data_IF_393602786332
#
_entry.id   IF_393602786332
#
_cell.length_a   1.000
_cell.length_b   1.000
_cell.length_c   1.000
_cell.angle_alpha   90.00
_cell.angle_beta   90.00
_cell.angle_gamma   90.00
#
_symmetry.space_group_name_H-M   'P 1'
#
loop_
_entity.id
_entity.type
_entity.pdbx_description
1 polymer ?
#
# COMPACT_ATOMS: atom_id res chain seq x y z
N UNK A 1 -46.49 3.57 96.10
CA UNK A 1 -45.69 3.51 94.84
C UNK A 1 -45.19 2.39 94.35
N UNK A 2 -46.23 2.24 92.99
CA UNK A 2 -45.88 0.84 92.67
C UNK A 2 -44.15 1.12 91.76
N UNK A 3 -43.58 0.03 91.84
CA UNK A 3 -42.24 -0.22 91.12
C UNK A 3 -41.71 -1.26 90.66
N UNK A 4 -42.20 -1.32 89.00
CA UNK A 4 -42.34 -2.48 88.30
C UNK A 4 -41.15 -2.99 88.21
N UNK A 5 -41.44 -4.72 88.54
CA UNK A 5 -39.96 -5.66 88.46
C UNK A 5 -39.69 -5.34 86.11
N UNK A 6 -38.38 -4.74 86.32
CA UNK A 6 -37.80 -4.90 85.24
C UNK A 6 -37.05 -6.49 84.45
N UNK A 7 -37.88 -6.97 83.60
CA UNK A 7 -37.54 -8.56 83.03
C UNK A 7 -36.32 -8.34 82.56
N UNK A 8 -35.25 -9.00 83.08
CA UNK A 8 -33.89 -8.53 82.57
C UNK A 8 -34.16 -9.89 80.91
N UNK A 9 -35.08 -10.55 81.15
CA UNK A 9 -34.92 -11.90 79.77
C UNK A 9 -35.57 -11.10 78.37
N UNK A 10 -35.74 -9.57 78.21
CA UNK A 10 -35.97 -9.19 76.99
C UNK A 10 -35.10 -8.62 76.59
N UNK A 11 -34.06 -7.73 77.63
CA UNK A 11 -32.64 -6.77 77.02
C UNK A 11 -31.26 -7.66 76.65
N UNK A 12 -31.87 -9.16 76.66
CA UNK A 12 -31.15 -9.59 75.70
C UNK A 12 -31.19 -10.51 74.16
N UNK A 13 -32.53 -10.50 74.36
CA UNK A 13 -33.08 -10.69 72.99
C UNK A 13 -33.31 -9.65 71.70
N UNK A 14 -33.08 -8.64 72.44
CA UNK A 14 -33.19 -7.52 71.37
C UNK A 14 -31.61 -7.02 71.09
N UNK A 15 -30.74 -7.48 71.33
CA UNK A 15 -28.76 -7.31 71.62
C UNK A 15 -29.12 -8.50 70.48
N UNK A 16 -29.47 -9.52 70.09
CA UNK A 16 -29.25 -10.22 69.01
C UNK A 16 -29.87 -10.15 68.23
N UNK A 17 -30.41 -9.13 67.98
CA UNK A 17 -30.83 -8.45 66.18
C UNK A 17 -30.38 -7.36 65.80
N UNK A 18 -29.43 -6.91 66.36
CA UNK A 18 -29.08 -5.50 65.98
C UNK A 18 -27.27 -5.68 65.75
N UNK A 19 -27.61 -6.87 65.34
CA UNK A 19 -26.01 -7.28 64.59
C UNK A 19 -25.42 -8.25 64.07
N UNK A 20 -26.83 -7.88 63.16
CA UNK A 20 -27.41 -8.62 62.13
C UNK A 20 -27.25 -7.69 60.96
N UNK A 21 -26.10 -7.08 61.10
CA UNK A 21 -25.50 -6.31 59.93
C UNK A 21 -25.36 -7.18 59.22
N UNK A 22 -26.42 -7.29 57.40
CA UNK A 22 -26.17 -7.84 56.48
C UNK A 22 -24.78 -7.31 55.85
N UNK A 23 -23.41 -7.59 55.90
CA UNK A 23 -23.05 -7.55 55.04
C UNK A 23 -23.60 -8.82 53.75
N UNK A 24 -24.56 -8.16 53.12
CA UNK A 24 -24.92 -8.91 52.16
C UNK A 24 -23.62 -8.65 50.88
N UNK A 25 -22.43 -9.99 51.35
CA UNK A 25 -21.68 -10.04 50.57
C UNK A 25 -21.87 -10.25 48.97
N UNK A 26 -22.41 -9.49 48.61
CA UNK A 26 -22.89 -9.68 46.83
C UNK A 26 -21.73 -10.28 46.28
N UNK A 27 -22.03 -11.69 45.77
CA UNK A 27 -20.84 -12.50 45.72
C UNK A 27 -21.44 -12.43 43.81
N UNK A 28 -21.64 -11.09 43.48
CA UNK A 28 -21.80 -11.07 41.91
C UNK A 28 -20.24 -10.51 41.39
N UNK A 29 -19.18 -11.07 41.84
CA UNK A 29 -17.96 -10.74 41.03
C UNK A 29 -17.43 -11.87 40.47
N UNK A 30 -17.58 -13.13 41.33
CA UNK A 30 -17.14 -14.43 40.94
C UNK A 30 -17.70 -14.60 39.17
N UNK A 31 -19.27 -15.26 39.34
CA UNK A 31 -19.59 -15.24 38.23
C UNK A 31 -19.78 -14.38 36.86
N UNK A 32 -19.25 -13.11 37.18
CA UNK A 32 -19.43 -12.14 36.11
C UNK A 32 -17.82 -12.96 35.72
N UNK A 33 -16.79 -12.26 36.02
CA UNK A 33 -15.64 -12.76 36.32
C UNK A 33 -15.17 -13.46 35.00
N UNK A 34 -16.05 -15.03 35.69
CA UNK A 34 -16.30 -16.64 34.81
C UNK A 34 -16.55 -16.27 33.59
N UNK A 35 -17.75 -15.60 32.88
CA UNK A 35 -18.19 -15.40 31.88
C UNK A 35 -17.31 -14.48 30.96
N UNK A 36 -16.94 -13.68 31.48
CA UNK A 36 -15.64 -12.84 30.58
C UNK A 36 -14.63 -13.40 30.48
N UNK A 37 -13.91 -14.21 31.14
CA UNK A 37 -12.96 -15.17 31.12
C UNK A 37 -13.40 -16.02 29.78
N UNK A 38 -14.24 -16.60 29.88
CA UNK A 38 -14.95 -17.78 28.97
C UNK A 38 -15.24 -16.76 27.52
N UNK A 39 -15.69 -15.90 27.81
CA UNK A 39 -15.94 -15.08 26.34
C UNK A 39 -14.23 -14.74 25.37
N UNK A 40 -13.14 -14.39 26.77
CA UNK A 40 -11.91 -14.13 25.94
C UNK A 40 -11.23 -16.12 25.11
N UNK A 41 -11.95 -16.63 25.86
CA UNK A 41 -11.28 -18.16 24.94
C UNK A 41 -12.08 -18.18 23.39
N UNK A 42 -13.32 -17.01 23.63
CA UNK A 42 -14.02 -17.31 22.05
C UNK A 42 -14.22 -16.28 21.24
N UNK A 43 -13.57 -15.27 21.69
CA UNK A 43 -13.66 -14.22 20.68
C UNK A 43 -12.55 -14.11 19.87
N UNK A 44 -12.64 -13.51 18.54
CA UNK A 44 -12.06 -13.71 17.44
C UNK A 44 -12.77 -12.64 16.31
N UNK A 45 -11.59 -11.97 15.77
CA UNK A 45 -12.44 -11.67 14.54
C UNK A 45 -12.66 -12.50 13.02
N UNK A 46 -14.11 -12.18 12.73
CA UNK A 46 -14.16 -13.08 11.40
C UNK A 46 -13.87 -12.51 10.35
N UNK A 47 -12.93 -13.83 9.58
CA UNK A 47 -12.24 -13.03 8.01
C UNK A 47 -13.17 -13.15 6.88
N UNK A 48 -13.48 -12.52 5.92
CA UNK A 48 -14.32 -12.80 4.79
C UNK A 48 -13.47 -14.04 3.96
N UNK A 49 -14.07 -14.59 3.32
CA UNK A 49 -13.83 -15.75 2.11
C UNK A 49 -12.70 -15.73 1.52
N UNK A 50 -11.58 -16.03 1.53
CA UNK A 50 -10.22 -16.09 0.81
C UNK A 50 -9.49 -15.18 2.08
N UNK A 51 -9.56 -14.68 2.85
CA UNK A 51 -8.48 -13.41 3.91
C UNK A 51 -8.27 -14.64 5.03
N UNK A 52 -7.38 -14.24 5.79
CA UNK A 52 -6.85 -14.70 6.76
C UNK A 52 -6.10 -13.81 7.45
N UNK A 53 -5.45 -14.19 8.49
CA UNK A 53 -5.31 -13.26 9.68
C UNK A 53 -3.72 -12.26 9.23
N UNK A 54 -3.23 -13.09 8.40
CA UNK A 54 -1.71 -12.37 7.85
C UNK A 54 -2.08 -12.12 6.57
N UNK A 55 -3.10 -12.25 6.05
CA UNK A 55 -3.69 -12.07 4.47
C UNK A 55 -5.33 -11.44 4.65
N UNK A 56 -5.64 -10.12 5.27
CA UNK A 56 -6.58 -9.54 4.88
C UNK A 56 -6.69 -8.42 3.69
N UNK A 57 -7.67 -8.69 2.90
CA UNK A 57 -8.09 -8.06 2.24
C UNK A 57 -9.41 -7.25 1.67
N UNK A 58 -10.18 -7.42 2.38
CA UNK A 58 -11.47 -7.18 2.67
C UNK A 58 -11.76 -6.92 4.23
N UNK A 59 -12.87 -6.09 4.24
CA UNK A 59 -13.63 -5.45 5.28
C UNK A 59 -13.69 -7.17 6.67
N UNK A 60 -13.67 -6.85 7.63
CA UNK A 60 -13.44 -7.68 8.99
C UNK A 60 -15.30 -7.62 9.45
N UNK A 61 -15.11 -8.52 10.14
CA UNK A 61 -16.80 -8.84 11.14
C UNK A 61 -16.39 -8.57 12.16
N UNK A 62 -16.60 -8.26 13.29
CA UNK A 62 -15.95 -8.08 14.52
C UNK A 62 -17.49 -7.87 15.05
N UNK A 63 -17.05 -9.14 15.87
CA UNK A 63 -18.34 -9.41 17.26
C UNK A 63 -18.77 -8.01 18.19
N UNK A 64 -19.56 -7.41 18.31
CA UNK A 64 -19.77 -6.07 19.56
C UNK A 64 -20.52 -6.46 20.81
N UNK A 65 -21.23 -8.06 21.01
CA UNK A 65 -21.28 -8.90 22.17
C UNK A 65 -20.96 -10.27 21.78
N UNK A 66 -21.08 -10.66 23.10
CA UNK A 66 -20.88 -12.26 23.03
C UNK A 66 -21.73 -12.64 24.53
N UNK A 67 -22.94 -13.12 23.77
CA UNK A 67 -23.95 -13.41 24.95
C UNK A 67 -24.21 -12.23 25.62
N UNK A 68 -24.21 -12.01 26.82
CA UNK A 68 -24.64 -11.27 27.57
C UNK A 68 -23.22 -9.81 27.71
N UNK A 69 -21.96 -9.98 27.16
CA UNK A 69 -21.04 -9.32 27.53
C UNK A 69 -20.71 -8.17 26.40
N UNK A 70 -20.62 -7.19 26.86
CA UNK A 70 -20.09 -5.71 25.91
C UNK A 70 -19.06 -5.86 24.88
N UNK A 71 -18.30 -5.83 24.04
CA UNK A 71 -17.40 -5.93 23.29
C UNK A 71 -17.44 -4.79 22.30
N UNK A 72 -16.12 -3.86 22.63
CA UNK A 72 -15.93 -2.75 21.92
C UNK A 72 -14.30 -2.61 21.69
N UNK A 73 -14.30 -2.84 20.08
CA UNK A 73 -13.42 -2.56 19.46
C UNK A 73 -12.56 -1.44 19.26
N UNK A 74 -10.91 -1.56 19.42
CA UNK A 74 -10.21 -0.03 18.96
C UNK A 74 -9.20 -0.63 18.18
N UNK A 75 -9.05 0.18 16.80
CA UNK A 75 -7.66 -0.02 16.04
C UNK A 75 -6.53 0.43 16.20
N UNK A 76 -5.36 -0.17 16.52
CA UNK A 76 -3.78 0.68 16.44
C UNK A 76 -3.52 1.90 15.40
N UNK A 77 -4.54 1.58 14.32
CA UNK A 77 -4.63 2.28 13.00
C UNK A 77 -5.92 2.53 12.30
N UNK A 78 -6.21 3.15 12.71
CA UNK A 78 -7.81 3.67 11.82
C UNK A 78 -7.60 4.41 10.18
N UNK A 79 -6.36 4.50 9.67
CA UNK A 79 -6.54 4.36 8.45
C UNK A 79 -6.11 3.43 7.58
N UNK A 80 -6.09 2.26 8.60
CA UNK A 80 -5.91 0.79 7.56
C UNK A 80 -6.89 -0.09 7.63
N UNK A 81 -7.56 0.16 9.12
CA UNK A 81 -8.86 -0.77 9.79
C UNK A 81 -9.17 0.15 10.29
N UNK A 82 -10.32 0.12 10.18
CA UNK A 82 -11.63 1.07 11.28
C UNK A 82 -11.92 0.26 12.80
N UNK A 83 -12.41 1.08 13.60
CA UNK A 83 -13.08 0.45 15.13
C UNK A 83 -14.16 -0.25 14.35
N UNK A 84 -14.53 -0.16 13.15
CA UNK A 84 -15.99 -0.83 12.68
C UNK A 84 -15.60 -1.96 12.14
N UNK A 85 -13.87 -2.30 11.85
CA UNK A 85 -13.12 -3.01 10.91
C UNK A 85 -13.53 -2.92 9.46
N UNK A 86 -13.42 -1.98 8.97
CA UNK A 86 -14.04 -1.48 7.74
C UNK A 86 -11.89 -0.98 7.34
N UNK A 87 -11.71 -2.11 6.34
CA UNK A 87 -10.47 -1.93 5.54
C UNK A 87 -10.05 -0.99 4.56
N UNK A 88 -9.53 -0.30 4.86
CA UNK A 88 -8.70 0.45 3.83
C UNK A 88 -7.18 -0.42 3.46
N UNK A 89 -7.09 -0.94 1.66
CA UNK A 89 -5.43 -1.41 1.97
C UNK A 89 -4.78 -0.08 1.22
N UNK A 90 -3.81 -0.13 2.07
CA UNK A 90 -1.94 0.82 1.93
C UNK A 90 -1.69 0.42 1.00
N UNK A 91 -0.46 0.93 0.67
CA UNK A 91 0.49 0.83 -0.41
C UNK A 91 1.41 -0.28 -0.15
N UNK A 92 1.65 -0.70 0.71
CA UNK A 92 2.48 -1.79 1.45
C UNK A 92 1.65 -2.54 2.51
N UNK A 93 2.35 -3.51 2.80
CA UNK A 93 1.42 -4.81 3.57
C UNK A 93 1.30 -4.07 5.19
N UNK A 94 0.55 -3.98 6.16
CA UNK A 94 0.84 -3.27 7.18
C UNK A 94 0.31 -4.23 7.95
N UNK A 95 0.69 -4.55 9.08
CA UNK A 95 0.01 -4.91 10.60
C UNK A 95 -0.56 -3.87 11.20
N UNK A 96 -1.68 -4.41 12.05
CA UNK A 96 -2.83 -3.56 12.38
C UNK A 96 -2.90 -4.18 13.77
N UNK A 97 -2.81 -4.24 14.89
CA UNK A 97 -3.15 -4.53 15.83
C UNK A 97 -4.69 -3.90 16.46
N UNK A 98 -5.46 -4.82 17.04
CA UNK A 98 -6.80 -4.80 17.07
C UNK A 98 -6.90 -4.76 18.40
N UNK A 99 -7.83 -4.16 19.00
CA UNK A 99 -7.83 -4.60 20.71
C UNK A 99 -9.42 -4.59 21.03
N UNK A 100 -9.92 -5.49 21.28
CA UNK A 100 -11.41 -5.84 21.73
C UNK A 100 -11.52 -5.36 23.57
N UNK A 101 -12.20 -5.16 23.99
CA UNK A 101 -12.35 -4.55 25.60
C UNK A 101 -14.27 -5.63 25.66
N UNK A 102 -14.03 -6.13 26.71
CA UNK A 102 -14.90 -6.93 26.89
C UNK A 102 -15.16 -6.61 28.34
N UNK A 103 -16.83 -6.41 28.26
CA UNK A 103 -17.24 -5.92 29.20
C UNK A 103 -18.91 -5.89 30.30
N UNK A 104 -18.72 -6.74 31.18
CA UNK A 104 -19.82 -6.77 31.82
C UNK A 104 -20.37 -6.79 33.35
N UNK A 105 -21.23 -6.24 33.64
CA UNK A 105 -21.04 -5.26 35.01
C UNK A 105 -19.92 -4.31 35.67
N UNK A 106 -18.69 -4.76 36.54
CA UNK A 106 -18.17 -4.18 36.94
C UNK A 106 -16.24 -4.44 36.35
N UNK A 107 -16.63 -5.74 35.88
CA UNK A 107 -15.58 -6.56 35.10
C UNK A 107 -15.65 -6.05 33.76
N UNK A 108 -13.66 -5.87 33.49
CA UNK A 108 -13.61 -5.71 32.03
C UNK A 108 -12.25 -6.42 31.62
N UNK A 109 -11.99 -6.91 30.47
CA UNK A 109 -10.58 -7.59 30.27
C UNK A 109 -10.58 -7.00 28.45
N UNK A 110 -9.09 -7.44 28.49
CA UNK A 110 -8.78 -6.97 27.40
C UNK A 110 -8.16 -8.24 26.09
N UNK A 111 -8.86 -8.06 24.95
CA UNK A 111 -8.41 -9.14 23.87
C UNK A 111 -7.01 -8.54 22.78
N UNK A 112 -6.25 -9.03 22.45
CA UNK A 112 -5.58 -8.04 21.63
C UNK A 112 -5.13 -9.13 20.40
N UNK A 113 -5.31 -9.10 19.21
CA UNK A 113 -4.86 -9.51 17.82
C UNK A 113 -4.24 -8.76 16.89
N UNK A 114 -3.17 -9.28 16.07
CA UNK A 114 -2.11 -8.30 15.10
C UNK A 114 -3.08 -9.15 13.89
N UNK A 115 -3.17 -8.37 12.73
CA UNK A 115 -4.14 -8.50 11.18
C UNK A 115 -3.31 -7.64 10.47
N UNK A 116 -2.83 -8.58 9.23
CA UNK A 116 -1.98 -7.90 8.32
C UNK A 116 -3.12 -8.17 7.17
N UNK A 117 -2.97 -6.12 6.46
CA UNK A 117 -3.22 -6.27 5.65
C UNK A 117 -3.02 -6.07 4.47
N UNK A 118 -3.12 -6.85 3.33
CA UNK A 118 -2.15 -6.65 2.15
C UNK A 118 -1.93 -5.71 1.38
N UNK A 119 -1.23 -5.02 0.87
CA UNK A 119 -1.04 -3.62 -0.01
C UNK A 119 -2.07 -4.07 -1.34
N UNK A 120 -2.67 -3.09 -1.63
CA UNK A 120 -3.56 -2.57 -2.88
C UNK A 120 -2.48 -2.70 -4.04
N UNK A 121 -2.75 -3.58 -5.32
CA UNK A 121 -2.10 -3.35 -6.45
C UNK A 121 -2.39 -2.59 -7.01
N UNK A 122 -1.09 -1.51 -7.22
CA UNK A 122 -1.46 -0.47 -7.56
C UNK A 122 -1.32 -1.10 -9.57
N UNK A 123 -2.80 -0.81 -9.72
CA UNK A 123 -2.89 -0.57 -11.67
C UNK A 123 -2.60 0.84 -11.94
N UNK A 124 -0.93 0.22 -12.67
CA UNK A 124 -0.37 1.32 -13.61
C UNK A 124 -1.56 1.90 -14.71
N UNK A 125 -1.62 2.72 -15.43
CA UNK A 125 -2.47 3.19 -16.79
C UNK A 125 -0.89 2.48 -17.90
N UNK A 126 -1.19 1.77 -18.75
CA UNK A 126 -0.09 1.77 -20.01
C UNK A 126 0.00 3.40 -20.67
N UNK A 127 -0.93 4.41 -20.43
CA UNK A 127 -1.10 5.53 -20.96
C UNK A 127 -0.10 6.50 -19.93
N UNK A 128 -0.14 6.44 -19.00
CA UNK A 128 0.61 7.28 -17.87
C UNK A 128 1.58 6.46 -17.94
N UNK A 129 2.17 5.91 -17.94
CA UNK A 129 3.34 4.87 -18.36
C UNK A 129 4.00 5.66 -19.59
N UNK A 130 3.09 5.38 -20.19
CA UNK A 130 4.01 5.80 -21.95
C UNK A 130 4.05 7.53 -22.05
N UNK A 131 3.33 8.01 -21.20
CA UNK A 131 3.76 9.67 -20.72
C UNK A 131 5.02 9.71 -19.93
N UNK A 132 5.06 9.08 -19.15
CA UNK A 132 6.34 9.18 -18.39
C UNK A 132 7.59 8.64 -18.92
N UNK A 133 7.81 8.42 -20.04
CA UNK A 133 8.84 7.87 -20.89
C UNK A 133 9.90 9.07 -21.29
N UNK A 134 11.26 9.07 -20.76
CA UNK A 134 12.18 9.98 -21.11
C UNK A 134 13.59 9.19 -21.68
N UNK A 135 13.63 9.51 -22.89
CA UNK A 135 14.82 9.38 -23.91
C UNK A 135 15.91 10.08 -23.15
N UNK A 136 17.22 9.83 -23.39
CA UNK A 136 18.36 10.42 -22.99
C UNK A 136 19.28 9.90 -23.65
N UNK A 137 20.76 10.85 -23.59
CA UNK A 137 21.39 10.66 -24.32
C UNK A 137 22.33 12.72 -24.56
N UNK A 138 23.64 12.20 -24.42
CA UNK A 138 24.63 13.01 -24.36
C UNK A 138 24.59 14.58 -25.39
N UNK A 139 23.95 14.27 -26.41
CA UNK A 139 23.87 15.37 -26.89
C UNK A 139 22.75 15.06 -27.68
N UNK A 140 21.25 14.98 -27.00
CA UNK A 140 20.21 14.67 -27.05
C UNK A 140 19.38 16.13 -26.77
N UNK A 141 18.91 16.79 -28.06
CA UNK A 141 18.26 17.97 -27.40
C UNK A 141 16.62 17.55 -28.09
N UNK A 142 15.59 18.54 -27.51
CA UNK A 142 14.39 18.72 -27.79
C UNK A 142 14.15 19.82 -28.18
N UNK A 143 13.92 19.81 -29.39
CA UNK A 143 14.03 21.10 -30.34
C UNK A 143 12.35 20.57 -31.01
N UNK A 144 11.36 21.74 -30.38
CA UNK A 144 10.18 21.27 -30.74
C UNK A 144 9.21 20.08 -30.73
N UNK A 145 8.63 19.17 -30.89
CA UNK A 145 8.37 17.77 -30.79
C UNK A 145 9.26 16.93 -31.37
N UNK A 146 10.71 17.46 -31.63
CA UNK A 146 11.50 16.13 -32.11
C UNK A 146 13.11 16.15 -31.67
N UNK A 147 13.36 15.04 -30.87
CA UNK A 147 14.57 14.86 -30.61
C UNK A 147 15.53 14.66 -31.51
N UNK A 148 17.01 15.89 -31.32
CA UNK A 148 17.85 16.03 -32.00
C UNK A 148 19.16 15.46 -31.47
N UNK A 149 19.65 14.54 -32.37
CA UNK A 149 20.95 14.02 -31.60
C UNK A 149 22.05 13.97 -32.84
N UNK A 150 23.88 13.90 -32.22
CA UNK A 150 25.18 13.44 -32.77
C UNK A 150 25.28 12.30 -32.47
N UNK A 151 24.93 11.91 -31.07
CA UNK A 151 25.33 10.18 -30.05
C UNK A 151 24.43 9.23 -30.05
N UNK A 152 24.78 8.55 -29.43
CA UNK A 152 24.09 7.19 -29.40
C UNK A 152 22.66 7.64 -28.37
N UNK A 153 21.59 7.37 -28.05
CA UNK A 153 20.86 7.48 -26.81
C UNK A 153 20.52 6.45 -25.84
N UNK A 154 19.93 6.57 -24.98
CA UNK A 154 19.19 5.69 -24.16
C UNK A 154 17.80 5.39 -24.48
N UNK A 155 17.39 4.16 -24.43
CA UNK A 155 16.26 3.63 -24.16
C UNK A 155 15.65 3.13 -22.94
N UNK A 156 14.70 3.87 -22.31
CA UNK A 156 14.68 3.07 -21.12
C UNK A 156 13.61 1.59 -21.38
N UNK A 157 14.45 0.68 -20.37
CA UNK A 157 13.70 -0.65 -20.42
C UNK A 157 12.22 -0.83 -19.96
N UNK A 158 11.96 0.18 -18.95
CA UNK A 158 10.38 0.22 -18.17
C UNK A 158 10.26 1.78 -17.50
N UNK A 159 8.94 1.92 -17.87
CA UNK A 159 8.87 3.13 -17.33
C UNK A 159 7.27 2.89 -16.34
N UNK A 160 7.45 3.64 -14.98
CA UNK A 160 6.40 3.20 -14.07
C UNK A 160 6.46 1.59 -13.79
N UNK A 161 6.98 0.96 -13.97
CA UNK A 161 7.55 -0.34 -13.66
C UNK A 161 6.77 -1.00 -14.39
N UNK A 162 6.56 -0.73 -16.15
CA UNK A 162 5.98 -1.37 -17.02
C UNK A 162 7.04 -1.55 -17.88
N UNK A 163 7.54 -2.49 -18.37
CA UNK A 163 7.98 -2.87 -19.72
C UNK A 163 7.97 -1.80 -20.65
N UNK A 164 9.05 -1.36 -21.69
CA UNK A 164 8.75 -1.08 -22.56
C UNK A 164 8.98 -1.80 -24.09
N UNK A 165 8.49 -2.03 -24.76
CA UNK A 165 9.33 -2.45 -26.25
C UNK A 165 9.31 -1.71 -27.15
N UNK A 166 10.34 -1.61 -27.61
CA UNK A 166 10.89 -0.85 -28.73
C UNK A 166 10.54 -0.95 -30.04
N UNK A 167 10.10 -0.56 -31.27
CA UNK A 167 10.59 -0.54 -32.59
C UNK A 167 10.97 1.06 -33.24
N UNK A 168 11.69 0.26 -34.51
CA UNK A 168 11.91 1.78 -34.88
C UNK A 168 12.09 1.57 -36.21
N UNK A 169 11.51 2.97 -37.23
CA UNK A 169 11.33 3.07 -38.69
C UNK A 169 12.75 2.94 -39.64
N UNK A 170 13.56 2.97 -38.30
CA UNK A 170 14.74 3.06 -39.59
C UNK A 170 15.86 2.40 -38.53
N UNK A 171 16.48 1.11 -38.51
CA UNK A 171 17.32 0.98 -37.59
C UNK A 171 18.82 1.10 -38.34
N UNK A 172 18.92 1.75 -39.30
CA UNK A 172 20.20 2.17 -40.12
C UNK A 172 20.81 3.47 -39.28
N UNK A 173 19.59 4.49 -39.14
CA UNK A 173 19.93 5.65 -38.48
C UNK A 173 19.94 5.34 -36.92
N UNK A 174 18.94 4.94 -36.51
CA UNK A 174 18.35 4.65 -35.13
C UNK A 174 18.25 3.02 -34.73
N UNK A 175 19.26 2.36 -33.77
CA UNK A 175 18.58 0.87 -32.92
C UNK A 175 18.17 1.04 -32.44
N UNK A 176 17.04 -0.05 -31.87
CA UNK A 176 16.76 -0.18 -30.55
C UNK A 176 17.32 -0.65 -28.99
N UNK A 177 18.54 -0.73 -29.38
CA UNK A 177 19.54 -0.83 -28.30
C UNK A 177 20.30 1.06 -28.52
N UNK A 178 19.53 1.76 -28.93
CA UNK A 178 20.07 3.34 -28.63
C UNK A 178 21.10 3.65 -29.63
N UNK A 179 21.66 2.74 -30.39
CA UNK A 179 23.29 2.97 -31.11
C UNK A 179 22.68 4.09 -32.34
N UNK A 180 23.28 5.01 -32.34
CA UNK A 180 23.00 5.94 -33.91
C UNK A 180 24.13 6.38 -34.30
N UNK A 181 23.85 5.82 -35.93
CA UNK A 181 24.29 6.13 -37.02
C UNK A 181 24.18 7.27 -37.68
N UNK A 182 25.10 7.99 -37.68
CA UNK A 182 25.08 9.50 -38.72
C UNK A 182 25.22 9.15 -39.83
N UNK A 183 23.90 10.50 -41.15
CA UNK A 183 23.82 10.60 -42.34
C UNK A 183 25.62 10.98 -42.99
N UNK A 184 26.07 10.91 -43.43
CA UNK A 184 27.78 10.82 -44.38
C UNK A 184 27.31 12.30 -44.39
N UNK A 185 28.41 13.49 -44.72
CA UNK A 185 28.27 14.46 -45.24
C UNK A 185 27.59 14.72 -46.73
N UNK A 186 27.29 15.49 -46.56
CA UNK A 186 26.36 15.79 -48.23
C UNK A 186 24.99 15.47 -48.23
N UNK A 187 24.83 13.87 -47.27
CA UNK A 187 23.49 14.03 -47.06
C UNK A 187 22.27 14.67 -46.16
N UNK A 188 21.06 14.92 -46.51
CA UNK A 188 20.57 15.55 -45.43
C UNK A 188 20.26 14.76 -43.63
N UNK A 189 19.81 15.45 -42.44
CA UNK A 189 19.90 14.84 -41.47
C UNK A 189 18.57 13.51 -41.61
N UNK A 190 18.28 12.61 -40.82
CA UNK A 190 17.72 11.69 -40.87
C UNK A 190 16.42 11.61 -39.72
N UNK A 191 15.24 11.61 -40.19
CA UNK A 191 14.57 11.46 -38.72
C UNK A 191 13.90 10.07 -38.82
N UNK A 192 13.86 9.44 -37.43
CA UNK A 192 13.47 8.03 -37.47
C UNK A 192 12.20 7.92 -36.59
N UNK A 193 11.51 7.65 -36.42
CA UNK A 193 10.06 7.29 -35.66
C UNK A 193 10.37 6.30 -34.79
N UNK A 194 10.63 6.15 -33.42
CA UNK A 194 10.65 5.37 -32.83
C UNK A 194 9.00 5.39 -32.17
N UNK A 195 8.91 3.58 -32.31
CA UNK A 195 7.87 3.44 -31.26
C UNK A 195 7.57 2.72 -29.80
N UNK A 196 7.34 3.17 -28.63
CA UNK A 196 7.10 2.48 -27.87
C UNK A 196 6.34 1.91 -27.33
N UNK A 197 5.62 0.33 -27.04
CA UNK A 197 4.69 -0.04 -26.64
C UNK A 197 4.94 -1.05 -24.97
N UNK A 198 3.57 -0.61 -24.55
CA UNK A 198 2.92 -0.94 -23.28
C UNK A 198 2.14 -1.23 -23.06
N UNK A 199 2.13 -2.62 -22.38
CA UNK A 199 0.04 -3.16 -22.15
C UNK A 199 -0.13 -3.53 -23.54
N UNK A 200 -0.05 -2.93 -24.78
CA UNK A 200 -0.77 -2.91 -26.23
C UNK A 200 -0.91 -1.49 -26.27
N UNK A 201 -1.10 -0.30 -25.99
CA UNK A 201 -0.54 0.97 -26.28
C UNK A 201 0.74 1.22 -26.53
N UNK A 202 0.96 2.54 -27.44
CA UNK A 202 1.57 2.76 -28.10
C UNK A 202 1.73 4.39 -28.48
N UNK A 203 3.03 4.82 -28.18
CA UNK A 203 3.67 6.29 -28.45
C UNK A 203 5.05 6.43 -29.09
N UNK A 204 5.15 7.31 -30.54
CA UNK A 204 5.64 7.55 -30.65
C UNK A 204 6.71 8.92 -30.40
N UNK A 205 7.95 8.76 -30.80
CA UNK A 205 8.92 9.49 -30.71
C UNK A 205 9.57 9.53 -31.82
N UNK A 206 9.85 11.25 -32.40
CA UNK A 206 10.93 11.75 -33.44
C UNK A 206 12.26 11.93 -33.10
N UNK A 207 13.18 11.39 -33.74
CA UNK A 207 14.55 10.89 -33.51
C UNK A 207 15.23 11.58 -34.94
N UNK A 208 15.90 12.97 -34.98
CA UNK A 208 16.40 13.53 -36.07
C UNK A 208 17.91 13.42 -35.69
N UNK A 209 18.16 12.71 -36.46
CA UNK A 209 19.92 12.50 -36.48
C UNK A 209 20.38 13.55 -37.21
N UNK A 210 21.64 14.42 -36.78
CA UNK A 210 22.13 15.41 -37.52
C UNK A 210 23.01 14.72 -38.56
N UNK A 211 23.47 15.39 -39.83
CA UNK A 211 24.74 14.43 -40.75
C UNK A 211 25.66 15.52 -39.93
N UNK A 212 27.07 15.03 -41.02
CA UNK A 212 28.29 15.90 -40.78
C UNK A 212 28.10 16.82 -42.13
N UNK A 213 28.20 17.52 -40.86
CA UNK A 213 28.47 19.01 -41.51
C UNK A 213 29.90 19.41 -42.34
N UNK A 214 30.93 18.72 -41.63
CA UNK A 214 32.47 18.82 -42.34
C UNK A 214 33.02 17.94 -43.60
N UNK A 215 33.42 18.29 -44.30
CA UNK A 215 33.80 16.89 -45.61
C UNK A 215 35.10 16.09 -44.84
N UNK A 216 34.31 15.22 -44.56
CA UNK A 216 35.49 13.78 -44.01
C UNK A 216 37.41 14.26 -44.51
N UNK A 217 38.17 13.87 -43.97
CA UNK A 217 39.69 14.20 -44.47
C UNK A 217 39.96 12.77 -45.33
N UNK A 218 39.49 12.02 -45.38
CA UNK A 218 39.91 10.84 -45.91
C UNK A 218 38.87 11.25 -47.50
N UNK A 219 37.41 11.73 -47.28
CA UNK A 219 36.97 12.30 -48.76
C UNK A 219 37.90 13.58 -49.49
N UNK A 220 38.64 14.44 -48.51
CA UNK A 220 39.60 15.34 -49.09
C UNK A 220 40.45 15.08 -49.96
N UNK A 221 41.18 14.09 -49.01
CA UNK A 221 42.51 13.56 -49.75
C UNK A 221 42.37 12.49 -50.86
N UNK A 222 41.13 11.76 -50.90
CA UNK A 222 40.82 11.29 -52.17
C UNK A 222 40.51 12.12 -53.82
N UNK A 223 39.90 12.84 -53.14
CA UNK A 223 39.39 14.29 -54.45
C UNK A 223 41.45 14.64 -54.61
N UNK A 224 42.22 15.07 -53.85
CA UNK A 224 43.58 15.48 -53.71
C UNK A 224 44.55 14.71 -54.88
N UNK A 225 44.31 13.02 -54.64
CA UNK A 225 44.82 11.94 -55.52
C UNK A 225 44.28 12.46 -56.89
N UNK A 226 43.27 12.18 -56.79
CA UNK A 226 42.19 12.21 -58.24
C UNK A 226 42.68 13.46 -59.23
N UNK A 227 42.48 14.46 -58.37
CA UNK A 227 43.06 15.96 -59.09
C UNK A 227 44.38 15.83 -59.46
N UNK A 228 45.32 14.91 -58.83
CA UNK A 228 46.60 14.95 -59.34
C UNK A 228 47.13 13.90 -60.57
N UNK A 229 46.26 13.59 -61.28
CA UNK A 229 46.38 12.71 -61.98
C UNK A 229 45.58 12.92 -63.02
#
# INVERSE_FOLDING_TARGET
>A
MKSKRFNLSKVLLTFMFMMLSAVVLVACGDTDQDLVDQALETIAVTYSSGDTQDSVTKNLILPETIGEISVSWASGNTAVISNAGVVTRPAVDTEVVLTATLTLGDVSETYSVTVTVIAAVVVIDPLDALDAIVITGTTLEMVGSVYETTTDIVLPATALGLNITWTTSNATYVAINGSVTRPNFGIADQVVTLTATIGGEEATFLIKVLAFTEKPVSQILDEAKTALY
#
